data_IF_282351295766
#
_entry.id   IF_282351295766
#
_cell.length_a   1.000
_cell.length_b   1.000
_cell.length_c   1.000
_cell.angle_alpha   90.00
_cell.angle_beta   90.00
_cell.angle_gamma   90.00
#
_symmetry.space_group_name_H-M   'P 1'
#
loop_
_entity.id
_entity.type
_entity.pdbx_description
1 polymer ?
#
# COMPACT_ATOMS: atom_id res chain seq x y z
N UNK A 1 3.93 -23.81 -19.46
CA UNK A 1 4.48 -22.96 -18.40
C UNK A 1 5.99 -22.77 -18.97
N UNK A 2 5.91 -21.41 -19.43
CA UNK A 2 7.27 -20.82 -20.20
C UNK A 2 8.57 -21.10 -19.09
N UNK A 3 9.32 -21.37 -19.60
CA UNK A 3 10.49 -20.93 -18.51
C UNK A 3 10.15 -19.81 -17.46
N UNK A 4 10.70 -19.52 -16.25
CA UNK A 4 10.35 -18.78 -15.35
C UNK A 4 8.66 -18.44 -14.64
N UNK A 5 7.81 -19.04 -15.41
CA UNK A 5 6.48 -19.29 -14.84
C UNK A 5 6.22 -20.34 -14.21
N UNK A 6 5.64 -20.19 -12.72
CA UNK A 6 5.72 -21.47 -11.80
C UNK A 6 4.03 -21.20 -11.04
N UNK A 7 2.69 -21.70 -11.74
CA UNK A 7 1.37 -21.76 -11.28
C UNK A 7 1.94 -21.82 -9.51
N UNK A 8 0.98 -21.32 -8.52
CA UNK A 8 1.66 -21.14 -7.25
C UNK A 8 1.59 -22.83 -6.79
N UNK A 9 2.10 -23.64 -6.63
CA UNK A 9 2.19 -25.06 -5.66
C UNK A 9 3.23 -25.20 -5.12
N UNK A 10 2.66 -23.67 -4.05
CA UNK A 10 3.41 -23.71 -2.73
C UNK A 10 2.98 -24.97 -1.84
N UNK A 11 3.84 -25.79 -1.20
CA UNK A 11 3.16 -26.43 -0.47
C UNK A 11 3.26 -25.78 0.88
N UNK A 12 1.84 -26.14 1.22
CA UNK A 12 1.15 -24.69 2.44
C UNK A 12 1.39 -25.58 4.00
N UNK A 13 2.30 -26.92 4.07
CA UNK A 13 3.06 -27.25 4.90
C UNK A 13 3.81 -26.47 5.78
N UNK A 14 4.36 -25.51 5.37
CA UNK A 14 5.36 -24.35 5.68
C UNK A 14 4.13 -22.74 6.39
N UNK A 15 3.03 -23.11 6.47
CA UNK A 15 2.24 -22.13 6.92
C UNK A 15 2.59 -21.51 8.16
N UNK A 16 3.08 -20.56 8.90
CA UNK A 16 3.78 -20.27 9.74
C UNK A 16 2.53 -20.26 10.92
N UNK A 17 1.56 -20.23 11.09
CA UNK A 17 0.28 -20.65 11.59
C UNK A 17 -0.52 -22.05 12.20
N UNK A 18 0.00 -22.44 13.01
CA UNK A 18 -0.99 -23.44 13.62
C UNK A 18 -2.17 -24.20 13.17
N UNK A 19 -2.69 -24.97 11.96
CA UNK A 19 -4.51 -25.20 11.82
C UNK A 19 -4.61 -24.09 10.81
N UNK A 20 -4.09 -23.47 10.36
CA UNK A 20 -4.44 -22.20 9.43
C UNK A 20 -5.18 -22.77 7.84
N UNK A 21 -5.12 -24.21 7.81
CA UNK A 21 -5.35 -24.90 6.47
C UNK A 21 -6.53 -25.86 7.11
N UNK A 22 -7.31 -25.73 8.66
CA UNK A 22 -7.94 -26.76 9.04
C UNK A 22 -9.29 -26.83 8.40
N UNK A 23 -9.80 -26.96 8.05
CA UNK A 23 -11.58 -26.81 7.47
C UNK A 23 -11.74 -26.06 6.40
N UNK A 24 -10.74 -26.24 5.47
CA UNK A 24 -10.74 -25.28 4.19
C UNK A 24 -10.44 -25.86 2.65
N UNK A 25 -11.13 -25.82 2.21
CA UNK A 25 -10.73 -26.64 0.58
C UNK A 25 -9.69 -25.93 -0.17
N UNK A 26 -9.13 -26.56 -0.75
CA UNK A 26 -7.96 -25.93 -1.85
C UNK A 26 -8.04 -25.20 -2.66
N UNK A 27 -9.40 -24.48 -2.70
CA UNK A 27 -9.92 -23.71 -3.92
C UNK A 27 -9.94 -22.16 -2.75
N UNK A 28 -10.29 -22.41 -1.77
CA UNK A 28 -10.42 -21.48 -0.71
C UNK A 28 -8.97 -21.13 -0.12
N UNK A 29 -8.13 -21.79 -0.17
CA UNK A 29 -6.49 -21.84 0.21
C UNK A 29 -5.91 -20.90 -1.00
N UNK A 30 -6.04 -21.61 -1.78
CA UNK A 30 -5.51 -20.98 -3.18
C UNK A 30 -6.03 -19.34 -3.19
N UNK A 31 -7.33 -19.14 -3.14
CA UNK A 31 -7.86 -17.48 -3.22
C UNK A 31 -7.20 -17.16 -1.82
N UNK A 32 -7.34 -17.12 -0.56
CA UNK A 32 -6.82 -16.86 0.53
C UNK A 32 -5.27 -16.12 0.54
N UNK A 33 -4.63 -17.16 -0.29
CA UNK A 33 -3.27 -16.82 -0.76
C UNK A 33 -3.10 -16.05 -1.83
N UNK A 34 -4.09 -15.91 -2.95
CA UNK A 34 -3.85 -14.73 -3.87
C UNK A 34 -4.56 -13.24 -3.28
N UNK A 35 -5.48 -13.56 -2.22
CA UNK A 35 -5.50 -12.12 -1.60
C UNK A 35 -4.28 -11.69 -0.66
N UNK A 36 -3.50 -12.20 0.21
CA UNK A 36 -2.51 -12.05 0.95
C UNK A 36 -1.46 -11.59 0.25
N UNK A 37 -1.31 -12.23 -0.77
CA UNK A 37 0.09 -11.76 -1.92
C UNK A 37 -0.64 -10.19 -2.33
N UNK A 38 -1.41 -10.45 -2.88
CA UNK A 38 -2.02 -8.83 -3.17
C UNK A 38 -2.12 -7.71 -2.29
N UNK A 39 -3.00 -7.79 -1.36
CA UNK A 39 -2.62 -7.02 -0.38
C UNK A 39 -0.96 -6.29 0.31
N UNK A 40 -0.56 -7.79 -0.03
CA UNK A 40 1.00 -7.65 1.00
C UNK A 40 1.76 -6.52 -0.13
N UNK A 41 1.45 -6.53 -1.60
CA UNK A 41 2.45 -6.07 -2.50
C UNK A 41 1.76 -4.67 -2.57
N UNK A 42 0.11 -4.40 -2.39
CA UNK A 42 0.10 -2.95 -2.40
C UNK A 42 0.36 -2.58 -0.90
N UNK A 43 0.28 -3.00 0.41
CA UNK A 43 0.66 -2.38 1.85
C UNK A 43 1.91 -1.99 1.58
N UNK A 44 3.17 -3.01 0.94
CA UNK A 44 4.78 -2.67 0.46
C UNK A 44 4.66 -1.49 -0.09
N UNK A 45 3.68 -1.28 -1.41
CA UNK A 45 3.94 0.67 -1.77
C UNK A 45 3.08 1.49 -1.02
N UNK A 46 2.33 0.94 -0.76
CA UNK A 46 1.88 1.61 0.82
C UNK A 46 2.64 2.51 1.24
N UNK A 47 3.36 1.43 2.15
CA UNK A 47 4.01 1.75 3.48
C UNK A 47 5.55 2.76 3.37
N UNK A 48 5.60 2.55 1.88
CA UNK A 48 6.92 3.29 1.29
C UNK A 48 6.45 4.62 0.62
N UNK A 49 5.20 4.76 0.21
CA UNK A 49 4.91 5.78 -0.37
C UNK A 49 4.47 7.10 0.30
N UNK A 50 3.58 6.41 1.74
CA UNK A 50 3.20 7.05 2.67
C UNK A 50 4.74 7.98 3.66
N UNK A 51 5.76 6.59 3.40
CA UNK A 51 6.97 7.67 4.25
C UNK A 51 7.83 8.41 3.05
N UNK A 52 7.95 8.28 2.27
CA UNK A 52 8.55 8.71 1.08
C UNK A 52 7.74 10.38 0.97
N UNK A 53 6.89 10.51 0.60
CA UNK A 53 5.75 11.61 0.78
C UNK A 53 5.99 12.63 1.89
N UNK A 54 5.67 11.93 2.97
CA UNK A 54 5.79 12.58 4.16
C UNK A 54 8.12 13.12 4.50
N UNK A 55 8.67 12.39 3.90
CA UNK A 55 10.24 12.94 3.79
C UNK A 55 10.27 13.97 2.99
N UNK A 56 9.66 14.17 1.91
CA UNK A 56 9.86 14.80 0.48
C UNK A 56 9.15 16.19 0.73
N UNK A 57 7.64 16.15 1.02
CA UNK A 57 7.06 16.94 1.24
C UNK A 57 6.48 17.87 2.23
N UNK A 58 7.00 17.02 3.37
CA UNK A 58 6.49 17.40 4.97
C UNK A 58 4.54 16.94 5.38
N UNK A 59 4.21 16.37 4.18
CA UNK A 59 2.27 16.39 3.66
C UNK A 59 2.41 15.00 4.65
N UNK A 60 1.40 14.59 5.70
CA UNK A 60 0.98 13.64 5.80
C UNK A 60 0.32 12.36 4.86
N UNK A 61 0.36 11.87 5.12
CA UNK A 61 -0.10 10.58 3.87
C UNK A 61 -1.63 10.62 3.81
N UNK A 62 -2.53 10.99 5.34
CA UNK A 62 -4.11 10.90 5.88
C UNK A 62 -4.71 12.31 5.08
N UNK A 63 -3.34 13.55 5.19
CA UNK A 63 -4.09 14.83 4.53
C UNK A 63 -3.58 15.00 2.60
N UNK A 64 -2.83 14.23 2.23
CA UNK A 64 -2.21 14.08 1.15
C UNK A 64 -3.55 14.35 0.28
N UNK A 65 -5.17 13.45 0.53
CA UNK A 65 -5.83 13.91 -0.75
C UNK A 65 -6.76 15.07 -0.57
N UNK A 66 -6.90 15.62 0.70
CA UNK A 66 -6.92 17.18 0.74
C UNK A 66 -6.44 18.21 0.00
N UNK A 67 -5.36 18.21 -0.32
CA UNK A 67 -4.33 18.88 -1.08
C UNK A 67 -5.50 19.26 -3.03
N UNK A 68 -5.83 18.12 -3.44
CA UNK A 68 -6.36 17.94 -4.19
C UNK A 68 -7.92 18.14 -4.58
N UNK A 69 -8.13 19.67 -4.57
CA UNK A 69 -9.80 19.54 -4.43
C UNK A 69 -10.22 19.90 -6.11
N UNK A 70 -11.88 19.44 -6.03
CA UNK A 70 -12.30 19.23 -7.47
C UNK A 70 -12.34 21.00 -7.71
N UNK A 71 -12.07 22.03 -7.12
CA UNK A 71 -11.88 23.85 -7.36
C UNK A 71 -10.16 23.99 -7.66
N UNK A 72 -9.05 23.49 -7.21
CA UNK A 72 -7.56 23.13 -7.49
C UNK A 72 -6.82 22.69 -6.82
N UNK A 73 -6.27 22.17 -7.71
CA UNK A 73 -5.22 20.94 -7.47
C UNK A 73 -3.86 20.66 -7.79
N UNK A 74 -3.10 21.94 -7.49
CA UNK A 74 -1.80 22.63 -7.98
C UNK A 74 -1.48 22.53 -7.14
N UNK A 75 -1.85 22.24 -6.02
CA UNK A 75 -0.26 22.17 -5.00
C UNK A 75 0.04 20.65 -4.54
N UNK A 76 -0.27 19.61 -5.40
CA UNK A 76 0.30 18.48 -5.42
C UNK A 76 2.09 18.55 -5.93
N UNK A 77 2.89 18.15 -4.90
CA UNK A 77 4.25 18.55 -4.80
C UNK A 77 5.12 16.70 -4.91
N UNK A 78 6.16 16.50 -5.65
CA UNK A 78 6.42 15.49 -5.80
C UNK A 78 8.08 15.43 -5.19
N UNK A 79 8.44 14.40 -4.14
CA UNK A 79 9.85 14.70 -3.53
C UNK A 79 10.33 14.56 -4.72
N UNK A 80 11.57 15.51 -4.30
CA UNK A 80 12.45 16.16 -5.51
C UNK A 80 12.41 16.84 -6.68
N UNK A 81 11.08 17.74 -7.00
CA UNK A 81 10.34 18.33 -8.07
C UNK A 81 11.39 19.41 -8.25
N UNK A 82 12.33 19.28 -9.68
CA UNK A 82 12.78 20.65 -10.09
C UNK A 82 12.50 20.98 -10.97
N UNK A 83 11.41 20.92 -11.94
CA UNK A 83 10.61 21.56 -12.23
C UNK A 83 9.03 21.61 -12.51
N UNK A 84 8.03 22.46 -12.34
CA UNK A 84 6.27 22.16 -11.93
C UNK A 84 5.70 21.02 -12.79
N UNK A 85 5.23 20.40 -12.02
CA UNK A 85 4.36 19.47 -12.82
C UNK A 85 3.23 19.83 -14.46
N UNK A 86 3.03 20.97 -14.69
CA UNK A 86 2.59 21.78 -15.53
C UNK A 86 2.71 22.72 -15.56
N UNK A 87 3.34 23.48 -16.73
CA UNK A 87 3.23 24.92 -17.05
C UNK A 87 2.31 25.99 -16.46
N UNK A 88 2.57 26.81 -15.38
CA UNK A 88 1.58 27.78 -14.78
C UNK A 88 0.32 28.21 -15.67
N UNK A 89 -0.88 28.10 -15.21
CA UNK A 89 -1.95 28.33 -16.20
C UNK A 89 -2.41 27.38 -17.13
N UNK A 90 -1.99 26.28 -17.14
CA UNK A 90 -2.51 25.04 -18.03
C UNK A 90 -3.73 24.10 -17.75
N UNK A 91 -3.91 24.89 -16.12
CA UNK A 91 -5.01 23.92 -15.73
C UNK A 91 -5.19 22.57 -15.59
N UNK A 92 -3.74 22.24 -15.46
CA UNK A 92 -3.13 20.99 -14.81
C UNK A 92 -2.11 21.32 -13.42
N UNK A 93 -2.49 20.18 -12.79
CA UNK A 93 -3.72 18.81 -12.52
C UNK A 93 -4.59 19.36 -12.72
N UNK A 94 -5.57 18.70 -12.82
CA UNK A 94 -6.99 18.34 -12.60
C UNK A 94 -7.73 17.46 -12.12
N UNK A 95 -8.67 17.19 -10.66
CA UNK A 95 -9.37 16.41 -10.07
C UNK A 95 -9.75 15.76 -11.05
N UNK A 96 -10.60 15.75 -11.82
CA UNK A 96 -11.74 14.68 -12.63
C UNK A 96 -10.61 13.96 -13.71
N UNK A 97 -9.69 15.09 -14.04
CA UNK A 97 -8.89 13.89 -15.29
C UNK A 97 -7.81 13.02 -14.07
N UNK A 98 -7.23 13.27 -12.93
CA UNK A 98 -6.93 12.26 -12.68
C UNK A 98 -7.33 11.06 -11.89
N UNK A 99 -8.83 11.73 -11.47
CA UNK A 99 -9.76 10.52 -11.04
C UNK A 99 -10.01 9.77 -12.10
N UNK A 100 -10.61 10.28 -13.48
CA UNK A 100 -10.82 9.10 -15.02
C UNK A 100 -9.81 8.68 -14.80
N UNK A 101 -8.39 9.46 -15.04
CA UNK A 101 -7.02 8.29 -15.91
C UNK A 101 -6.71 7.32 -14.49
N UNK A 102 -7.14 7.27 -13.32
CA UNK A 102 -6.48 6.38 -12.47
C UNK A 102 -8.07 5.06 -12.32
N UNK A 103 -9.13 5.82 -12.52
CA UNK A 103 -10.26 4.65 -12.77
C UNK A 103 -9.76 3.50 -14.00
N UNK A 104 -9.65 4.36 -15.07
CA UNK A 104 -9.52 3.81 -16.36
C UNK A 104 -8.30 2.83 -16.29
N UNK A 105 -6.85 3.43 -16.27
CA UNK A 105 -5.17 3.05 -15.81
C UNK A 105 -5.70 1.32 -15.12
N UNK A 106 -6.49 1.89 -13.82
CA UNK A 106 -6.43 0.90 -12.63
C UNK A 106 -7.61 -0.38 -13.58
N UNK A 107 -8.53 0.04 -13.88
CA UNK A 107 -9.84 -0.96 -14.08
C UNK A 107 -9.05 -1.52 -15.56
N UNK A 108 -8.29 -1.25 -15.61
CA UNK A 108 -7.73 -2.01 -17.26
C UNK A 108 -6.70 -3.05 -16.62
N UNK A 109 -5.79 -2.19 -15.97
CA UNK A 109 -4.96 -3.73 -15.23
C UNK A 109 -5.38 -4.86 -14.21
N UNK A 110 -6.50 -4.21 -13.54
CA UNK A 110 -7.14 -5.44 -13.02
C UNK A 110 -8.59 -6.08 -13.71
N UNK A 111 -8.79 -5.46 -15.11
CA UNK A 111 -9.60 -6.23 -16.04
C UNK A 111 -8.56 -7.40 -17.13
N UNK A 112 -6.97 -7.12 -17.22
CA UNK A 112 -6.27 -7.90 -17.82
C UNK A 112 -5.80 -9.01 -16.57
N UNK A 113 -5.45 -8.61 -15.21
CA UNK A 113 -5.39 -9.63 -14.41
C UNK A 113 -6.31 -10.60 -13.76
N UNK A 114 -7.74 -9.98 -14.44
CA UNK A 114 -8.71 -10.76 -13.82
C UNK A 114 -9.40 -11.48 -14.82
N UNK A 115 -8.82 -11.48 -16.01
CA UNK A 115 -9.61 -11.80 -17.47
C UNK A 115 -10.63 -11.51 -17.55
N UNK A 116 -10.98 -10.37 -17.55
CA UNK A 116 -12.32 -9.61 -18.05
C UNK A 116 -11.81 -9.02 -19.31
N UNK A 117 -9.98 -9.12 -19.59
CA UNK A 117 -10.15 -8.33 -20.99
C UNK A 117 -8.71 -9.30 -21.33
N UNK A 118 -8.71 -9.83 -22.49
CA UNK A 118 -7.70 -10.27 -23.24
C UNK A 118 -6.52 -9.64 -22.99
N UNK A 119 -5.68 -10.38 -22.58
CA UNK A 119 -3.83 -10.15 -21.96
C UNK A 119 -3.10 -9.54 -23.10
N UNK A 120 -2.64 -8.41 -22.94
CA UNK A 120 -1.73 -8.01 -23.79
C UNK A 120 -0.26 -8.36 -23.92
N UNK A 121 -0.19 -9.15 -22.41
CA UNK A 121 1.07 -9.72 -22.42
C UNK A 121 0.62 -11.68 -22.32
N UNK A 122 1.25 -12.16 -22.99
CA UNK A 122 1.08 -13.49 -23.04
C UNK A 122 1.54 -14.26 -22.35
N UNK A 123 2.03 -13.90 -21.19
CA UNK A 123 2.80 -14.11 -19.86
C UNK A 123 1.93 -14.00 -18.82
N UNK A 124 1.00 -13.17 -19.15
CA UNK A 124 0.22 -13.15 -18.15
C UNK A 124 -1.14 -13.88 -18.31
N UNK A 125 -1.13 -15.04 -17.45
CA UNK A 125 -2.04 -16.23 -17.34
C UNK A 125 -3.26 -15.58 -16.18
N UNK A 126 -4.38 -15.78 -16.36
CA UNK A 126 -5.41 -15.64 -14.92
C UNK A 126 -5.42 -16.49 -14.09
N UNK A 127 -5.19 -16.11 -12.43
CA UNK A 127 -5.28 -17.08 -11.64
C UNK A 127 -3.55 -17.08 -11.68
N UNK A 128 -2.67 -16.56 -12.46
CA UNK A 128 -1.15 -16.77 -12.08
C UNK A 128 -1.12 -15.69 -10.89
N UNK A 129 0.36 -16.04 -10.14
CA UNK A 129 0.30 -14.99 -9.41
C UNK A 129 1.93 -14.07 -9.12
N UNK A 130 2.45 -15.18 -10.31
CA UNK A 130 4.09 -14.44 -10.52
C UNK A 130 4.43 -15.20 -12.53
N UNK A 131 3.45 -13.89 -12.97
CA UNK A 131 4.07 -14.33 -14.56
C UNK A 131 5.37 -14.35 -14.61
N UNK A 132 6.22 -13.95 -14.33
CA UNK A 132 7.53 -14.10 -14.55
C UNK A 132 7.58 -13.21 -16.42
N UNK A 133 8.40 -13.74 -16.88
CA UNK A 133 8.79 -13.92 -18.25
C UNK A 133 9.77 -12.28 -18.35
N UNK A 134 9.80 -11.36 -19.16
CA UNK A 134 10.54 -10.22 -19.80
C UNK A 134 10.02 -9.25 -19.51
N UNK A 135 8.48 -9.32 -19.30
CA UNK A 135 8.04 -7.59 -18.71
C UNK A 135 7.67 -7.55 -17.37
N UNK A 136 7.81 -9.01 -16.70
CA UNK A 136 7.47 -9.12 -15.37
C UNK A 136 8.96 -9.63 -14.25
N UNK A 137 9.66 -9.59 -14.78
CA UNK A 137 10.75 -9.74 -14.30
C UNK A 137 12.25 -9.78 -15.61
N UNK A 138 12.39 -8.23 -15.89
CA UNK A 138 12.98 -7.34 -17.16
C UNK A 138 14.81 -8.12 -16.45
N UNK A 139 15.04 -8.33 -15.39
CA UNK A 139 16.54 -8.30 -15.04
C UNK A 139 16.48 -10.15 -14.96
N UNK A 140 15.72 -10.70 -14.81
CA UNK A 140 15.52 -12.45 -15.19
C UNK A 140 16.48 -13.23 -13.12
N UNK A 141 15.47 -12.27 -12.65
CA UNK A 141 16.09 -12.62 -11.45
C UNK A 141 15.53 -14.33 -11.16
N UNK A 142 14.29 -14.74 -11.56
CA UNK A 142 13.89 -15.42 -11.22
C UNK A 142 14.74 -17.33 -11.98
N UNK A 143 15.44 -16.80 -12.90
CA UNK A 143 16.12 -17.32 -13.63
C UNK A 143 17.80 -17.66 -12.53
N UNK A 144 17.89 -16.92 -12.09
CA UNK A 144 19.60 -16.24 -11.46
C UNK A 144 19.72 -16.76 -9.90
N UNK A 145 18.61 -17.09 -9.52
CA UNK A 145 18.74 -16.57 -7.62
C UNK A 145 17.02 -18.24 -7.47
N UNK A 146 17.52 -17.97 -6.78
CA UNK A 146 16.04 -19.68 -5.79
C UNK A 146 15.01 -19.05 -6.03
N UNK A 147 13.99 -19.01 -6.73
CA UNK A 147 12.68 -18.52 -6.66
C UNK A 147 11.88 -18.97 -5.78
N UNK A 148 12.18 -19.96 -4.60
CA UNK A 148 11.48 -19.79 -3.57
C UNK A 148 11.97 -19.41 -2.63
N UNK A 149 12.78 -19.02 -2.46
CA UNK A 149 13.50 -18.37 -1.58
C UNK A 149 13.04 -17.31 -1.51
N UNK A 150 13.08 -16.24 -2.71
CA UNK A 150 12.12 -15.25 -3.16
C UNK A 150 11.30 -14.74 -2.80
N UNK A 151 10.16 -15.94 -3.32
CA UNK A 151 8.62 -16.00 -2.69
C UNK A 151 8.24 -15.65 -1.76
N UNK A 152 9.27 -16.74 -0.59
CA UNK A 152 9.06 -16.35 0.82
C UNK A 152 9.92 -15.11 1.47
N UNK A 153 10.85 -14.95 1.05
CA UNK A 153 11.22 -13.06 0.86
C UNK A 153 9.67 -12.26 1.09
N UNK A 154 9.25 -12.06 -0.63
CA UNK A 154 8.14 -11.41 -0.57
C UNK A 154 7.14 -11.59 0.32
N UNK A 155 6.65 -12.78 0.64
CA UNK A 155 5.83 -13.33 1.78
C UNK A 155 6.22 -12.56 3.03
N UNK A 156 7.43 -12.85 3.54
CA UNK A 156 7.34 -11.91 4.80
C UNK A 156 7.62 -10.26 5.09
N UNK A 157 8.03 -9.86 3.40
CA UNK A 157 8.15 -8.57 3.42
C UNK A 157 6.18 -7.61 3.32
N UNK A 158 5.40 -8.94 2.71
CA UNK A 158 4.22 -8.06 2.58
C UNK A 158 3.56 -8.96 3.78
N UNK A 159 3.28 -9.74 4.30
CA UNK A 159 2.68 -9.49 5.70
C UNK A 159 3.52 -8.47 6.94
N UNK A 160 4.47 -8.02 6.84
CA UNK A 160 5.18 -6.94 7.76
C UNK A 160 4.21 -6.08 6.97
N UNK A 161 4.23 -5.63 5.77
CA UNK A 161 3.91 -4.30 5.73
C UNK A 161 2.22 -4.29 5.53
N UNK A 162 1.51 -5.29 5.41
CA UNK A 162 0.38 -4.89 5.92
C UNK A 162 0.41 -4.52 7.34
N UNK A 163 0.96 -5.52 8.19
CA UNK A 163 0.82 -4.74 9.80
C UNK A 163 1.70 -3.33 10.15
N UNK A 164 2.28 -2.81 9.49
CA UNK A 164 2.95 -1.27 9.36
C UNK A 164 1.84 -0.99 8.81
N UNK A 165 1.38 -1.16 8.15
CA UNK A 165 -0.24 -0.29 7.49
C UNK A 165 -1.18 -0.07 8.23
N UNK A 166 -1.32 -1.11 8.64
CA UNK A 166 -2.56 -1.17 10.17
C UNK A 166 -2.39 -0.61 10.89
N UNK A 167 -0.31 -0.47 11.51
CA UNK A 167 -0.13 0.51 12.95
C UNK A 167 -0.20 2.34 11.78
N UNK A 168 0.23 2.25 11.18
CA UNK A 168 0.27 3.78 10.38
C UNK A 168 -1.75 4.14 10.25
N UNK A 169 -2.17 3.45 10.25
CA UNK A 169 -3.73 3.72 10.52
C UNK A 169 -4.03 4.11 12.00
N UNK A 170 -3.45 2.81 12.56
CA UNK A 170 -4.17 2.91 14.60
C UNK A 170 -3.34 4.43 15.04
N UNK A 171 -1.77 4.46 14.58
CA UNK A 171 -1.16 5.95 14.70
C UNK A 171 -1.66 7.17 14.67
N UNK A 172 -2.32 7.22 12.84
CA UNK A 172 -2.85 8.43 12.76
C UNK A 172 -4.03 8.51 13.44
N UNK A 173 -5.21 8.24 13.73
CA UNK A 173 -6.00 7.91 14.71
C UNK A 173 -5.63 8.37 16.38
N UNK A 174 -4.76 7.74 17.05
CA UNK A 174 -3.99 7.91 18.05
C UNK A 174 -3.50 8.64 18.50
N UNK A 175 -2.70 9.46 17.64
CA UNK A 175 -1.94 10.67 17.87
C UNK A 175 -2.70 12.52 17.67
N UNK A 176 -3.82 12.03 16.46
CA UNK A 176 -4.52 13.17 15.73
C UNK A 176 -6.04 13.47 16.04
N UNK A 177 -6.38 12.95 16.29
CA UNK A 177 -7.88 12.70 17.18
C UNK A 177 -8.58 12.79 18.05
N UNK A 178 -8.87 13.51 18.66
CA UNK A 178 -9.54 14.02 19.69
C UNK A 178 -10.68 12.63 20.20
N UNK A 179 -11.35 12.33 19.52
CA UNK A 179 -11.72 11.43 19.67
C UNK A 179 -11.34 9.72 18.74
N UNK A 180 -11.18 8.85 19.05
CA UNK A 180 -10.78 7.74 18.08
C UNK A 180 -11.97 6.96 17.01
N UNK A 181 -13.20 7.34 17.47
CA UNK A 181 -14.34 6.29 16.95
C UNK A 181 -15.41 7.65 16.20
N UNK A 182 -15.06 8.37 16.34
CA UNK A 182 -16.26 9.72 15.86
C UNK A 182 -17.42 9.88 16.63
N UNK A 183 -17.63 9.07 17.60
CA UNK A 183 -18.73 8.92 18.21
C UNK A 183 -19.08 9.98 19.78
N UNK A 184 -19.77 11.29 19.20
CA UNK A 184 -20.17 12.99 20.06
C UNK A 184 -19.48 13.77 19.09
N UNK A 185 -18.61 13.50 18.47
CA UNK A 185 -17.99 14.72 18.33
C UNK A 185 -18.10 15.65 16.58
N UNK A 186 -18.86 16.73 16.68
CA UNK A 186 -19.16 17.35 16.03
C UNK A 186 -18.42 17.67 14.13
N UNK A 187 -17.36 17.20 14.14
CA UNK A 187 -16.96 17.76 13.04
C UNK A 187 -15.82 15.63 13.01
N UNK A 188 -16.23 15.29 12.03
CA UNK A 188 -15.87 13.90 11.62
C UNK A 188 -14.69 13.97 10.49
N UNK A 189 -13.51 13.09 10.65
CA UNK A 189 -12.71 13.83 11.41
C UNK A 189 -11.62 14.79 11.15
N UNK A 190 -11.97 15.82 12.05
CA UNK A 190 -11.35 17.15 11.61
C UNK A 190 -9.43 16.99 12.17
N UNK A 191 -8.37 16.35 11.45
CA UNK A 191 -7.46 16.54 12.34
C UNK A 191 -6.65 17.42 12.84
N UNK A 192 -6.12 17.66 14.29
CA UNK A 192 -5.79 19.01 14.80
C UNK A 192 -4.30 19.15 13.94
N UNK A 193 -4.34 20.46 14.04
CA UNK A 193 -3.69 21.52 13.90
C UNK A 193 -2.01 20.81 14.58
N UNK A 194 -1.37 20.23 13.45
CA UNK A 194 0.02 19.66 13.82
C UNK A 194 -0.07 18.34 13.73
N UNK A 195 -1.05 17.31 13.14
CA UNK A 195 -1.23 16.49 12.64
C UNK A 195 0.38 15.61 12.34
N UNK A 196 0.90 14.28 13.20
CA UNK A 196 2.16 14.11 12.71
C UNK A 196 1.90 12.66 11.64
N UNK A 197 2.28 12.58 10.79
CA UNK A 197 2.49 11.24 10.32
C UNK A 197 3.33 10.25 10.71
N UNK A 198 3.22 8.88 10.31
CA UNK A 198 4.21 8.49 11.02
C UNK A 198 6.03 8.18 10.98
N UNK A 199 6.62 9.05 10.04
CA UNK A 199 8.02 9.64 10.01
C UNK A 199 8.01 10.64 11.44
N UNK A 200 6.91 11.32 11.18
CA UNK A 200 7.04 12.54 12.49
C UNK A 200 6.83 11.66 13.73
N UNK A 201 6.27 10.83 14.22
CA UNK A 201 6.05 10.11 15.27
C UNK A 201 6.84 8.93 15.79
N UNK A 202 7.78 8.63 14.32
CA UNK A 202 9.40 7.70 14.37
C UNK A 202 10.62 8.70 14.63
N UNK A 203 10.12 9.91 14.29
CA UNK A 203 11.47 11.00 15.26
C UNK A 203 11.45 11.28 16.39
N UNK A 204 9.94 11.49 16.71
CA UNK A 204 9.93 12.19 18.76
C UNK A 204 10.06 11.15 19.23
N UNK A 205 9.61 10.05 18.88
CA UNK A 205 9.87 8.65 19.69
C UNK A 205 11.42 8.55 19.66
N UNK A 206 11.88 8.57 18.93
CA UNK A 206 13.47 8.69 18.88
C UNK A 206 14.08 9.68 19.97
N UNK A 207 13.63 10.74 19.87
CA UNK A 207 14.32 12.11 20.95
C UNK A 207 14.04 11.64 21.80
N UNK A 208 12.53 10.76 22.62
CA UNK A 208 12.61 10.92 23.66
C UNK A 208 11.33 9.36 24.29
N UNK A 209 12.06 7.91 24.04
CA UNK A 209 11.21 6.97 24.04
C UNK A 209 10.22 6.77 25.13
N UNK A 210 11.17 7.43 26.35
CA UNK A 210 10.34 6.88 27.67
C UNK A 210 8.91 7.94 27.65
N UNK A 211 8.88 8.72 27.26
CA UNK A 211 7.66 10.21 27.21
C UNK A 211 7.11 9.92 26.13
N UNK A 212 7.86 9.89 24.72
CA UNK A 212 6.64 9.59 23.71
C UNK A 212 6.70 8.27 23.09
N UNK A 213 5.88 7.83 23.68
CA UNK A 213 5.36 5.98 23.44
C UNK A 213 3.64 6.27 23.33
N UNK A 214 3.09 4.53 23.46
CA UNK A 214 1.82 4.77 23.27
C UNK A 214 0.91 5.16 24.60
N UNK A 215 1.75 4.77 26.17
CA UNK A 215 1.15 4.98 26.93
C UNK A 215 0.76 6.43 27.17
N UNK A 216 1.10 7.81 26.70
CA UNK A 216 1.29 9.16 26.75
C UNK A 216 -0.10 9.10 25.71
N UNK A 217 -1.09 8.09 25.16
CA UNK A 217 -2.11 8.59 24.54
C UNK A 217 -3.11 7.74 25.21
N UNK A 218 -2.94 7.09 26.65
CA UNK A 218 -3.92 6.01 27.27
C UNK A 218 -5.08 6.83 27.66
N UNK A 219 -5.46 8.41 28.10
CA UNK A 219 -6.60 8.96 28.32
C UNK A 219 -7.86 9.37 26.94
N UNK A 220 -7.10 8.52 25.29
CA UNK A 220 -7.97 8.81 24.38
C UNK A 220 -9.25 7.61 24.29
N UNK A 221 -9.16 6.42 25.21
CA UNK A 221 -9.69 6.06 25.64
C UNK A 221 -10.97 5.57 26.97
N UNK A 222 -10.66 6.57 27.74
CA UNK A 222 -11.61 6.63 28.96
C UNK A 222 -12.56 7.90 28.44
#
# INVERSE_FOLDING_TARGET
>A
VEPGASTYSGNYDEALWPNWTKGKSDADITYNVSVELIHGRWAMLGCAGAWAAEQGTGINWFQAGAICTPADCTGIHFPGEVISMAPEGSGFPNFYIQLGLSVIMMGLAEGYRGGLIDNVFPELEVGDLHPGGEHFDPLGLADKLDLDRMKIAELKHARLAMLSWLGYMSQAVATNCDNPFGIGSKTWPSFIEGAKGPYANWLDHIANPYVENVWKYTGLFQ
#
